data_IF_138939871255
#
_entry.id   IF_138939871255
#
_cell.length_a   1.000
_cell.length_b   1.000
_cell.length_c   1.000
_cell.angle_alpha   90.00
_cell.angle_beta   90.00
_cell.angle_gamma   90.00
#
_symmetry.space_group_name_H-M   'P 1'
#
loop_
_entity.id
_entity.type
_entity.pdbx_description
1 polymer ?
#
# COMPACT_ATOMS: atom_id res chain seq x y z
N UNK A 1 6.67 -17.08 -6.50
CA UNK A 1 7.56 -16.24 -5.71
C UNK A 1 9.22 -16.44 -5.89
N UNK A 2 10.23 -15.69 -6.08
CA UNK A 2 11.56 -15.92 -6.01
C UNK A 2 11.59 -15.49 -4.99
N UNK A 3 13.32 -16.01 -4.41
CA UNK A 3 14.12 -15.09 -3.58
C UNK A 3 14.60 -14.14 -3.53
N UNK A 4 14.81 -13.80 -4.94
CA UNK A 4 15.16 -12.19 -5.18
C UNK A 4 14.17 -11.18 -4.75
N UNK A 5 12.90 -11.87 -5.02
CA UNK A 5 11.66 -11.14 -4.97
C UNK A 5 11.46 -11.04 -3.20
N UNK A 6 11.63 -12.07 -2.59
CA UNK A 6 11.17 -11.61 -1.47
C UNK A 6 12.60 -10.51 -0.50
N UNK A 7 13.51 -11.11 -1.29
CA UNK A 7 14.90 -10.03 -0.68
C UNK A 7 14.33 -8.75 -0.65
N UNK A 8 13.81 -8.37 -2.02
CA UNK A 8 13.89 -6.59 -2.81
C UNK A 8 12.62 -6.29 -1.91
N UNK A 9 11.73 -7.28 -1.43
CA UNK A 9 10.27 -6.67 -0.81
C UNK A 9 11.06 -6.37 1.17
N UNK A 10 11.28 -7.41 1.68
CA UNK A 10 12.15 -7.56 3.00
C UNK A 10 13.07 -5.91 3.13
N UNK A 11 13.62 -5.80 2.63
CA UNK A 11 14.42 -4.55 2.19
C UNK A 11 13.91 -3.26 1.83
N UNK A 12 12.52 -3.25 1.25
CA UNK A 12 11.61 -2.12 1.37
C UNK A 12 10.92 -1.86 2.70
N UNK A 13 10.61 -3.09 3.29
CA UNK A 13 9.71 -2.92 4.48
C UNK A 13 10.97 -2.53 5.79
N UNK A 14 12.00 -2.77 5.42
CA UNK A 14 13.18 -2.91 6.26
C UNK A 14 14.30 -2.17 6.17
N UNK A 15 14.91 -0.93 5.21
CA UNK A 15 15.90 -0.89 5.12
C UNK A 15 17.04 -0.91 6.33
N UNK A 16 17.02 -0.81 7.62
CA UNK A 16 18.18 -0.79 8.08
C UNK A 16 18.51 -2.44 8.71
N UNK A 17 18.14 -3.42 8.31
CA UNK A 17 18.81 -4.96 8.38
C UNK A 17 19.97 -4.47 7.66
N UNK A 18 20.55 -6.03 8.22
CA UNK A 18 22.07 -6.33 7.54
C UNK A 18 21.84 -7.25 6.40
N UNK A 19 22.62 -7.75 5.58
CA UNK A 19 22.83 -8.51 4.67
C UNK A 19 22.06 -9.80 4.87
N UNK A 20 23.36 -10.25 6.16
CA UNK A 20 23.28 -11.50 6.37
C UNK A 20 21.94 -11.83 7.21
N UNK A 21 21.08 -10.61 8.01
CA UNK A 21 19.80 -10.48 8.54
C UNK A 21 18.56 -10.87 7.16
N UNK A 22 18.80 -10.00 6.34
CA UNK A 22 17.61 -10.34 5.28
C UNK A 22 17.87 -11.64 4.28
N UNK A 23 19.13 -12.13 4.47
CA UNK A 23 19.19 -13.12 3.54
C UNK A 23 18.66 -14.48 4.19
N UNK A 24 18.97 -14.83 5.85
CA UNK A 24 18.44 -15.48 6.54
C UNK A 24 16.66 -15.65 6.74
N UNK A 25 15.96 -14.37 7.19
CA UNK A 25 14.68 -14.07 6.75
C UNK A 25 14.28 -14.92 5.45
N UNK A 26 14.69 -13.99 3.98
CA UNK A 26 14.39 -14.78 2.92
C UNK A 26 13.96 -16.17 2.88
N UNK A 27 15.66 -16.81 2.95
CA UNK A 27 15.27 -18.55 3.11
C UNK A 27 14.04 -18.76 4.15
N UNK A 28 13.73 -18.03 4.84
CA UNK A 28 12.95 -18.56 6.06
C UNK A 28 11.21 -18.68 5.25
N UNK A 29 11.32 -17.33 5.05
CA UNK A 29 10.23 -17.01 4.36
C UNK A 29 9.46 -17.76 2.36
N UNK A 30 10.91 -17.79 2.10
CA UNK A 30 10.70 -18.81 0.94
C UNK A 30 10.21 -20.54 1.47
N UNK A 31 11.19 -20.92 2.24
CA UNK A 31 10.53 -21.77 3.20
C UNK A 31 9.27 -22.24 3.03
N UNK A 32 8.49 -21.29 4.06
CA UNK A 32 7.40 -21.64 4.40
C UNK A 32 6.27 -21.12 3.61
N UNK A 33 6.36 -20.40 2.40
CA UNK A 33 5.58 -19.84 1.25
C UNK A 33 5.68 -21.81 0.41
N UNK A 34 6.95 -22.08 0.24
CA UNK A 34 6.60 -23.65 -0.31
C UNK A 34 6.16 -24.40 0.29
N UNK A 35 5.95 -24.52 1.79
CA UNK A 35 5.12 -25.60 2.85
C UNK A 35 4.15 -24.74 2.92
N UNK A 36 3.50 -23.95 2.32
CA UNK A 36 2.39 -23.25 2.60
C UNK A 36 1.92 -22.91 3.97
N UNK A 37 3.13 -22.28 4.48
CA UNK A 37 2.85 -22.11 6.34
C UNK A 37 2.35 -20.55 6.07
N UNK A 38 1.52 -20.31 6.27
CA UNK A 38 0.71 -18.84 5.95
C UNK A 38 -0.54 -18.93 6.49
N UNK A 39 -0.84 -17.80 7.60
CA UNK A 39 -2.39 -17.54 7.81
C UNK A 39 -2.90 -16.16 7.87
N UNK A 40 -3.67 -15.49 6.34
CA UNK A 40 -4.45 -14.52 6.29
C UNK A 40 -5.25 -14.03 6.88
N UNK A 41 -5.74 -15.17 8.07
CA UNK A 41 -6.85 -14.90 8.99
C UNK A 41 -5.68 -14.39 10.51
N UNK A 42 -4.69 -14.02 10.61
CA UNK A 42 -3.82 -13.81 11.63
C UNK A 42 -3.75 -12.54 11.18
N UNK A 43 -4.24 -11.75 12.06
CA UNK A 43 -4.02 -10.37 11.55
C UNK A 43 -4.47 -9.30 13.04
N UNK A 44 -3.21 -8.00 13.22
CA UNK A 44 -3.46 -7.04 14.10
C UNK A 44 -4.50 -6.11 13.99
N UNK A 45 -5.30 -6.28 14.82
CA UNK A 45 -6.83 -4.96 14.46
C UNK A 45 -6.22 -3.90 15.41
N UNK A 46 -5.62 -2.61 14.97
CA UNK A 46 -5.41 -1.60 15.81
C UNK A 46 -7.42 -0.36 15.46
N UNK A 47 -7.86 0.29 16.34
CA UNK A 47 -8.84 1.13 16.51
C UNK A 47 -7.61 2.70 16.39
N UNK A 48 -8.01 3.39 15.39
CA UNK A 48 -7.54 4.70 15.49
C UNK A 48 -8.25 5.68 15.30
N UNK A 49 -8.52 6.95 16.32
CA UNK A 49 -9.60 7.98 16.43
C UNK A 49 -8.99 8.92 15.85
N UNK A 50 -9.91 9.80 14.99
CA UNK A 50 -8.88 10.37 14.14
C UNK A 50 -10.42 11.29 13.75
N UNK A 51 -10.17 12.81 14.08
CA UNK A 51 -11.66 14.08 14.00
C UNK A 51 -12.77 13.47 14.78
N UNK A 52 -12.88 12.49 15.89
CA UNK A 52 -13.80 12.01 16.23
C UNK A 52 -14.74 10.50 15.62
N UNK A 53 -13.48 10.44 14.50
CA UNK A 53 -14.13 9.29 13.67
C UNK A 53 -12.97 7.67 14.32
N UNK A 54 -13.88 6.87 14.46
CA UNK A 54 -12.55 5.39 14.76
C UNK A 54 -12.63 4.54 13.55
N UNK A 55 -11.55 4.58 13.11
CA UNK A 55 -10.99 3.57 12.07
C UNK A 55 -10.41 2.49 12.42
N UNK A 56 -10.91 1.32 11.90
CA UNK A 56 -10.04 -0.02 12.00
C UNK A 56 -9.07 -0.08 11.37
N UNK A 57 -7.55 -0.62 11.50
CA UNK A 57 -6.47 -0.87 10.64
C UNK A 57 -6.15 -2.37 10.97
N UNK A 58 -6.42 -3.15 9.64
CA UNK A 58 -6.08 -4.37 9.92
C UNK A 58 -4.84 -4.61 9.10
N UNK A 59 -3.43 -4.80 10.07
CA UNK A 59 -2.18 -5.17 9.65
C UNK A 59 -1.52 -6.30 9.54
N UNK A 60 -0.30 -6.80 9.50
CA UNK A 60 0.46 -7.73 9.78
C UNK A 60 1.16 -7.45 10.26
N UNK A 61 2.32 -8.33 10.56
CA UNK A 61 3.76 -7.97 11.45
C UNK A 61 4.74 -8.06 10.49
N UNK A 62 4.99 -7.10 10.90
CA UNK A 62 5.86 -5.48 9.54
C UNK A 62 7.12 -6.69 8.53
N UNK A 63 7.26 -8.06 9.04
CA UNK A 63 8.20 -8.88 8.11
C UNK A 63 7.47 -10.51 8.48
N UNK A 64 6.29 -10.58 8.60
CA UNK A 64 5.57 -11.85 8.57
C UNK A 64 5.48 -12.02 7.40
N UNK A 65 5.06 -13.11 6.74
CA UNK A 65 5.09 -14.41 5.41
C UNK A 65 3.66 -13.41 4.55
N UNK A 66 3.02 -13.41 5.34
CA UNK A 66 1.34 -12.45 4.88
C UNK A 66 1.76 -11.21 4.60
N UNK A 67 2.33 -10.60 5.22
CA UNK A 67 3.31 -9.38 4.55
C UNK A 67 3.63 -8.86 3.89
N UNK A 68 5.02 -9.91 3.88
CA UNK A 68 5.60 -10.28 2.72
C UNK A 68 4.85 -10.55 1.01
N UNK A 69 4.24 -11.30 1.55
CA UNK A 69 3.02 -11.84 0.28
C UNK A 69 1.96 -10.85 -0.20
N UNK A 70 1.69 -9.92 0.96
CA UNK A 70 0.67 -8.43 0.66
C UNK A 70 1.16 -7.86 -0.24
N UNK A 71 2.44 -7.62 -0.24
CA UNK A 71 3.15 -6.71 -0.60
C UNK A 71 3.85 -7.14 -2.22
N UNK A 72 4.06 -8.09 -2.26
CA UNK A 72 4.56 -8.98 -3.79
C UNK A 72 3.45 -8.67 -4.39
N UNK A 73 2.06 -9.45 -4.24
CA UNK A 73 0.96 -9.25 -4.54
C UNK A 73 0.20 -7.59 -5.24
N UNK A 74 0.58 -6.56 -3.77
CA UNK A 74 -0.45 -5.68 -4.47
C UNK A 74 0.75 -5.24 -5.59
N UNK A 75 2.54 -5.52 -5.68
CA UNK A 75 2.90 -4.94 -6.91
C UNK A 75 2.85 -5.49 -7.88
N UNK A 76 2.22 -6.66 -8.13
CA UNK A 76 2.09 -7.80 -9.30
C UNK A 76 0.49 -7.03 -10.12
N UNK A 77 -0.49 -6.63 -8.86
CA UNK A 77 -1.46 -5.92 -9.53
C UNK A 77 -1.38 -4.68 -10.14
N UNK A 78 -0.40 -4.03 -9.54
CA UNK A 78 -0.41 -2.81 -9.68
C UNK A 78 0.50 -2.81 -10.97
N UNK A 79 1.39 -3.81 -11.51
CA UNK A 79 2.14 -4.06 -12.69
C UNK A 79 1.10 -4.40 -14.00
N UNK A 80 0.01 -5.11 -13.43
CA UNK A 80 -1.05 -5.98 -14.24
C UNK A 80 -1.67 -5.20 -14.86
N UNK A 81 -2.34 -4.42 -14.19
CA UNK A 81 -3.53 -3.33 -14.13
C UNK A 81 -2.79 -2.01 -14.81
N UNK A 82 -1.60 -1.62 -14.32
CA UNK A 82 -0.53 -0.18 -15.08
C UNK A 82 -0.93 0.61 -14.10
N UNK A 83 -1.29 0.39 -12.58
CA UNK A 83 -1.72 1.16 -11.70
C UNK A 83 -0.72 2.03 -11.19
N UNK A 84 -1.15 3.22 -11.91
CA UNK A 84 -0.09 4.71 -11.52
C UNK A 84 -0.06 5.58 -10.51
N UNK A 85 0.34 5.31 -9.14
CA UNK A 85 -0.15 6.65 -8.00
C UNK A 85 0.08 7.55 -8.51
N UNK A 86 -0.44 8.85 -8.80
CA UNK A 86 -0.26 10.08 -8.88
C UNK A 86 0.90 10.28 -7.38
N UNK A 87 1.79 11.01 -7.47
CA UNK A 87 2.56 11.65 -6.37
C UNK A 87 2.38 12.53 -5.98
N UNK A 88 1.39 12.52 -4.57
CA UNK A 88 1.32 13.99 -4.00
C UNK A 88 1.65 15.09 -4.54
N UNK A 89 3.03 14.55 -4.57
CA UNK A 89 3.64 16.12 -4.34
C UNK A 89 3.62 16.63 -5.74
N UNK A 90 3.88 15.86 -6.89
CA UNK A 90 3.26 16.16 -8.40
C UNK A 90 2.13 16.85 -8.50
N UNK A 91 0.73 16.70 -7.81
CA UNK A 91 -0.49 16.90 -7.39
C UNK A 91 -0.52 18.19 -6.93
N UNK A 92 0.11 18.26 -5.75
CA UNK A 92 0.54 19.65 -5.16
C UNK A 92 1.14 20.81 -6.22
N UNK A 93 1.98 20.21 -6.71
CA UNK A 93 2.76 21.14 -7.44
C UNK A 93 1.83 21.44 -9.17
N UNK A 94 1.25 20.86 -9.33
CA UNK A 94 0.21 21.14 -10.34
C UNK A 94 -0.35 22.04 -9.66
N UNK A 95 -1.37 21.99 -8.79
CA UNK A 95 -2.32 22.99 -8.26
C UNK A 95 -1.45 24.34 -7.77
N UNK A 96 -0.10 24.08 -6.94
CA UNK A 96 0.60 25.67 -7.48
C UNK A 96 0.79 26.72 -8.30
N UNK A 97 1.00 25.85 -9.43
CA UNK A 97 1.31 26.02 -10.27
C UNK A 97 0.32 27.05 -11.30
N UNK A 98 -0.93 26.38 -11.16
CA UNK A 98 -2.40 26.72 -11.81
C UNK A 98 -2.77 27.62 -10.63
N UNK A 99 -2.86 27.78 -9.50
CA UNK A 99 -3.38 28.88 -8.95
C UNK A 99 -2.93 30.60 -9.24
N UNK A 100 -1.81 30.72 -9.69
CA UNK A 100 -1.24 32.29 -10.53
C UNK A 100 -2.53 32.77 -11.35
N UNK A 101 -2.29 31.57 -12.11
CA UNK A 101 -3.40 31.93 -13.66
C UNK A 101 -4.87 31.82 -12.93
N UNK A 102 -5.40 31.00 -11.79
CA UNK A 102 -7.09 30.98 -11.34
C UNK A 102 -7.04 32.50 -11.05
N UNK A 103 -6.15 33.11 -10.28
CA UNK A 103 -5.87 34.43 -9.69
C UNK A 103 -6.60 35.36 -10.78
N UNK A 104 -6.67 35.30 -11.99
CA UNK A 104 -6.61 36.38 -13.60
C UNK A 104 -7.65 35.71 -13.49
N UNK A 105 -8.61 34.64 -13.46
CA UNK A 105 -10.00 34.49 -14.11
C UNK A 105 -10.97 34.88 -13.06
N UNK A 106 -12.27 35.24 -13.87
CA UNK A 106 -13.45 35.82 -12.73
C UNK A 106 -14.22 34.18 -12.70
N UNK A 107 -14.75 33.95 -13.79
CA UNK A 107 -14.79 32.72 -13.56
C UNK A 107 -14.32 31.19 -13.47
N UNK A 108 -13.91 30.73 -11.88
CA UNK A 108 -13.57 29.62 -11.58
C UNK A 108 -14.19 28.83 -10.37
N UNK A 109 -14.15 27.48 -10.83
CA UNK A 109 -14.83 26.68 -9.37
C UNK A 109 -13.92 25.77 -9.69
N UNK A 110 -13.74 25.55 -7.86
CA UNK A 110 -12.99 24.28 -7.55
C UNK A 110 -14.09 23.02 -7.02
N UNK A 111 -13.86 22.29 -7.47
CA UNK A 111 -14.70 20.98 -6.89
C UNK A 111 -13.87 20.10 -6.23
N UNK A 112 -14.52 19.75 -4.75
CA UNK A 112 -13.45 18.67 -4.45
C UNK A 112 -14.56 17.72 -4.38
N UNK A 113 -14.45 16.38 -4.70
CA UNK A 113 -15.14 15.35 -4.74
C UNK A 113 -14.31 13.88 -4.03
N UNK A 114 -14.79 13.51 -3.05
CA UNK A 114 -14.15 12.28 -2.43
C UNK A 114 -15.79 10.77 -2.48
N UNK A 115 -15.16 10.05 -2.56
CA UNK A 115 -16.15 8.58 -2.52
C UNK A 115 -16.44 7.94 -0.96
N UNK A 116 -17.92 8.46 -0.56
CA UNK A 116 -18.28 7.64 0.87
C UNK A 116 -17.55 6.28 0.97
N UNK A 117 -16.81 6.22 1.78
CA UNK A 117 -16.97 4.56 1.97
C UNK A 117 -16.47 3.83 0.29
N UNK A 118 -15.99 4.04 -0.18
CA UNK A 118 -15.50 3.52 -1.21
C UNK A 118 -15.57 2.13 -1.47
N UNK A 119 -14.40 1.74 0.05
CA UNK A 119 -14.07 0.06 -0.45
C UNK A 119 -14.88 -0.89 0.39
N UNK A 120 -16.28 -0.02 1.36
CA UNK A 120 -17.26 -0.64 1.74
C UNK A 120 -18.23 -1.09 0.52
N UNK A 121 -18.38 -0.04 -0.44
CA UNK A 121 -19.63 -0.02 -1.47
C UNK A 121 -18.94 -0.51 -3.21
N UNK A 122 -17.65 -1.08 -2.98
CA UNK A 122 -17.07 -2.69 -3.83
C UNK A 122 -17.49 -3.83 -3.37
N UNK A 123 -18.58 -4.50 -4.64
CA UNK A 123 -19.00 -5.66 -4.52
C UNK A 123 -18.49 -6.63 -5.21
N UNK A 124 -17.87 -7.39 -4.00
CA UNK A 124 -16.77 -8.36 -4.18
C UNK A 124 -17.02 -9.40 -5.93
N UNK A 125 -18.69 -9.60 -5.94
CA UNK A 125 -19.05 -10.68 -7.15
C UNK A 125 -19.01 -9.61 -8.59
N UNK A 126 -18.12 -8.16 -8.47
CA UNK A 126 -17.78 -7.99 -9.84
C UNK A 126 -16.27 -7.60 -10.23
N UNK A 127 -15.55 -8.36 -9.28
CA UNK A 127 -14.25 -7.91 -9.18
C UNK A 127 -13.19 -8.84 -9.67
#
# INVERSE_FOLDING_TARGET
>A
MTRKQIWSVIRKLDYTLDDNTVETMTDDIYNKILSNIYDFSSYNCEIYTQQNKKRKIYTYDKLSVENVLCHYLKKQIDNIFNIRYASRSKIMNRLFNTLPVMKNMNDFVIIRADFKSFFDSVVSEHV
#
